data_IF_213373319435
#
_entry.id   IF_213373319435
#
_cell.length_a   1.000
_cell.length_b   1.000
_cell.length_c   1.000
_cell.angle_alpha   90.00
_cell.angle_beta   90.00
_cell.angle_gamma   90.00
#
_symmetry.space_group_name_H-M   'P 1'
#
loop_
_entity.id
_entity.type
_entity.pdbx_description
1 polymer ?
#
# COMPACT_ATOMS: atom_id res chain seq x y z
N UNK A 1 20.15 -6.35 -3.08
CA UNK A 1 19.38 -4.98 -2.44
C UNK A 1 20.18 -4.16 -2.86
N UNK A 2 20.21 -3.40 -4.40
CA UNK A 2 20.98 -2.39 -5.21
C UNK A 2 21.02 -1.20 -4.40
N UNK A 3 21.97 -0.78 -3.11
CA UNK A 3 21.89 0.60 -2.39
C UNK A 3 21.92 1.54 -2.98
N UNK A 4 22.51 1.44 -4.63
CA UNK A 4 22.53 2.83 -5.96
C UNK A 4 21.22 2.94 -6.15
N UNK A 5 19.92 2.08 -6.04
CA UNK A 5 18.81 2.40 -6.72
C UNK A 5 17.30 2.11 -5.60
N UNK A 6 18.25 1.84 -4.56
CA UNK A 6 17.22 1.66 -3.12
C UNK A 6 17.54 2.32 -1.98
N UNK A 7 16.71 2.27 -1.24
CA UNK A 7 17.66 3.05 0.36
C UNK A 7 17.23 2.04 1.39
N UNK A 8 18.13 1.40 2.18
CA UNK A 8 17.91 0.72 3.61
C UNK A 8 16.58 1.64 4.51
N UNK A 9 15.81 2.32 4.18
CA UNK A 9 14.85 3.05 4.49
C UNK A 9 13.66 3.17 4.40
N UNK A 10 12.71 4.02 4.62
CA UNK A 10 11.16 3.88 4.65
C UNK A 10 11.08 4.93 3.09
N UNK A 11 12.39 5.45 3.22
CA UNK A 11 12.47 6.13 1.78
C UNK A 11 12.00 5.63 0.42
N UNK A 12 10.88 6.02 -0.28
CA UNK A 12 10.58 5.70 -1.21
C UNK A 12 11.34 5.78 -2.16
N UNK A 13 11.38 4.90 -3.59
CA UNK A 13 12.67 4.81 -4.76
C UNK A 13 12.25 4.59 -6.21
N UNK A 14 10.91 4.09 -5.81
CA UNK A 14 10.21 3.99 -6.69
C UNK A 14 8.64 4.91 -7.54
N UNK A 15 8.07 5.40 -6.18
CA UNK A 15 6.72 6.29 -6.59
C UNK A 15 5.93 5.56 -6.35
N UNK A 16 5.54 4.01 -6.45
CA UNK A 16 4.29 3.92 -6.21
C UNK A 16 3.59 3.61 -4.52
N UNK A 17 4.19 3.93 -3.97
CA UNK A 17 3.75 4.38 -2.00
C UNK A 17 3.70 5.64 -2.07
N UNK A 18 4.83 6.77 -2.88
CA UNK A 18 4.17 8.38 -2.83
C UNK A 18 2.79 8.59 -3.16
N UNK A 19 2.42 7.79 -4.64
CA UNK A 19 1.79 7.70 -5.53
C UNK A 19 0.00 7.35 -4.61
N UNK A 20 0.45 6.19 -3.96
CA UNK A 20 -1.11 5.70 -3.24
C UNK A 20 -1.67 6.62 -1.95
N UNK A 21 -0.26 6.99 -1.18
CA UNK A 21 -0.50 7.55 0.21
C UNK A 21 -0.98 8.82 -0.62
N UNK A 22 -0.55 9.64 -1.59
CA UNK A 22 -0.83 11.09 -1.94
C UNK A 22 -2.32 10.77 -1.91
N UNK A 23 -3.16 9.70 -2.85
CA UNK A 23 -4.17 9.70 -2.75
C UNK A 23 -5.37 9.51 -1.60
N UNK A 24 -4.64 8.58 -0.64
CA UNK A 24 -5.58 8.66 0.37
C UNK A 24 -5.97 10.14 1.13
N UNK A 25 -4.31 10.23 1.57
CA UNK A 25 -4.12 11.79 2.49
C UNK A 25 -3.78 12.41 2.34
N UNK A 26 -3.21 12.67 1.04
CA UNK A 26 -2.35 14.11 0.58
C UNK A 26 -2.93 15.15 0.70
N UNK A 27 -2.12 16.00 1.14
CA UNK A 27 -2.88 17.53 1.99
C UNK A 27 -3.48 18.18 0.31
N UNK A 28 -4.01 19.67 0.44
CA UNK A 28 -4.11 20.32 -0.39
C UNK A 28 -2.86 21.06 -1.32
N UNK A 29 -2.39 20.29 -1.98
CA UNK A 29 -1.27 21.15 -2.87
C UNK A 29 -1.64 22.03 -4.58
N UNK A 30 -1.71 23.11 -4.30
CA UNK A 30 -1.47 24.19 -5.87
C UNK A 30 -0.39 24.84 -6.36
N UNK A 31 -0.02 24.94 -7.06
CA UNK A 31 -1.24 24.33 -8.35
C UNK A 31 -0.25 22.84 -8.84
N UNK A 32 -1.03 21.72 -8.91
CA UNK A 32 -0.95 20.25 -9.31
C UNK A 32 -1.51 20.12 -10.85
N UNK A 33 -0.23 19.29 -11.37
CA UNK A 33 -0.69 19.30 -12.88
C UNK A 33 0.03 17.98 -13.08
N UNK A 34 -0.06 16.70 -14.11
CA UNK A 34 0.91 16.35 -14.83
C UNK A 34 1.45 16.77 -16.27
N UNK A 35 2.61 17.32 -16.31
CA UNK A 35 2.54 18.13 -17.82
C UNK A 35 1.79 18.61 -18.29
N UNK A 36 0.81 19.70 -17.60
CA UNK A 36 -0.10 20.75 -17.64
C UNK A 36 -1.63 19.95 -18.31
N UNK A 37 -1.83 18.67 -17.71
CA UNK A 37 -2.66 17.98 -17.88
C UNK A 37 -3.34 17.79 -16.32
N UNK A 38 -4.91 17.63 -15.87
CA UNK A 38 -5.75 17.79 -14.72
C UNK A 38 -5.15 18.59 -13.34
N UNK A 39 -4.61 19.86 -13.97
CA UNK A 39 -4.60 21.07 -13.65
C UNK A 39 -5.74 21.58 -12.34
N UNK A 40 -5.10 21.43 -10.85
CA UNK A 40 -5.83 21.98 -10.01
C UNK A 40 -5.20 21.73 -8.93
N UNK A 41 -6.29 21.96 -7.81
CA UNK A 41 -5.54 21.31 -6.12
C UNK A 41 -5.52 19.54 -6.26
N UNK A 42 -4.21 19.66 -5.56
CA UNK A 42 -4.57 17.87 -5.58
C UNK A 42 -4.84 17.80 -4.40
N UNK A 43 -5.38 16.74 -3.60
CA UNK A 43 -5.95 16.63 -2.17
C UNK A 43 -6.09 14.87 -2.30
N UNK A 44 -5.73 14.12 -1.36
CA UNK A 44 -6.48 12.82 -0.72
C UNK A 44 -8.08 12.93 -0.45
N UNK A 45 -8.44 11.43 -0.34
CA UNK A 45 -10.06 11.43 0.30
C UNK A 45 -9.67 12.27 1.28
N UNK A 46 -9.05 11.99 2.45
CA UNK A 46 -9.18 12.45 3.99
C UNK A 46 -7.77 13.18 3.94
N UNK A 47 -7.69 14.51 3.81
CA UNK A 47 -6.18 15.55 3.07
C UNK A 47 -6.04 15.52 4.92
N UNK A 48 -6.59 15.40 5.97
CA UNK A 48 -6.45 15.70 7.46
C UNK A 48 -6.17 14.64 8.63
N UNK A 49 -6.03 13.51 7.77
CA UNK A 49 -5.49 11.82 8.55
C UNK A 49 -3.83 12.28 8.64
N UNK A 50 -3.43 10.91 9.45
CA UNK A 50 -1.76 10.98 9.53
C UNK A 50 -1.32 9.96 8.71
N UNK A 51 -0.18 9.75 8.46
CA UNK A 51 0.51 8.64 7.49
C UNK A 51 1.16 7.92 8.05
N UNK A 52 1.07 6.98 8.34
CA UNK A 52 2.04 5.97 8.59
C UNK A 52 2.23 4.80 7.50
N UNK A 53 3.61 4.90 7.41
CA UNK A 53 4.50 4.18 6.08
C UNK A 53 5.08 2.85 6.73
N UNK A 54 4.64 1.94 6.20
CA UNK A 54 5.42 1.33 6.26
C UNK A 54 5.80 0.09 4.95
N UNK A 55 7.11 0.34 4.70
CA UNK A 55 7.95 -0.20 3.21
C UNK A 55 7.99 -1.66 3.57
N UNK A 56 7.36 -2.22 2.39
CA UNK A 56 7.52 -3.80 2.32
C UNK A 56 7.72 -4.57 0.75
N UNK A 57 7.97 -3.16 -0.19
CA UNK A 57 8.21 -3.66 -1.42
C UNK A 57 9.66 -3.04 -1.65
N UNK A 58 10.33 -3.64 -2.54
CA UNK A 58 11.26 -3.65 -2.84
C UNK A 58 11.77 -3.74 -4.73
N UNK A 59 13.06 -3.29 -5.38
CA UNK A 59 12.60 -3.60 -6.79
C UNK A 59 13.09 -5.51 -6.74
N UNK A 60 13.29 -5.73 -5.81
CA UNK A 60 13.27 -7.51 -6.23
C UNK A 60 11.59 -7.67 -5.88
N UNK A 61 10.74 -7.26 -5.43
CA UNK A 61 9.38 -7.55 -5.21
C UNK A 61 9.10 -7.41 -3.98
N UNK A 62 8.13 -8.01 -3.47
CA UNK A 62 7.31 -7.73 -1.86
C UNK A 62 7.33 -8.90 -1.46
N UNK A 63 8.27 -9.28 -0.43
CA UNK A 63 8.45 -10.56 0.74
C UNK A 63 7.07 -10.38 0.95
N UNK A 64 6.63 -12.21 1.76
CA UNK A 64 5.44 -12.03 2.33
C UNK A 64 5.73 -12.10 4.09
N UNK A 65 6.89 -12.40 4.16
CA UNK A 65 7.79 -11.64 5.64
C UNK A 65 7.22 -10.42 5.94
N UNK A 66 7.58 -9.77 5.06
CA UNK A 66 8.05 -8.09 5.08
C UNK A 66 6.63 -7.36 5.22
N UNK A 67 5.50 -8.07 4.40
CA UNK A 67 4.11 -7.74 4.44
C UNK A 67 3.34 -8.15 5.63
N UNK A 68 3.99 -9.47 6.60
CA UNK A 68 3.36 -9.52 7.51
C UNK A 68 3.68 -8.85 8.39
N UNK A 69 5.51 -8.85 8.64
CA UNK A 69 5.75 -7.69 9.53
C UNK A 69 5.27 -6.59 9.72
N UNK A 70 4.85 -5.84 8.68
CA UNK A 70 4.43 -4.65 8.33
C UNK A 70 2.92 -4.82 8.95
N UNK A 71 2.12 -5.81 8.71
CA UNK A 71 0.43 -6.07 9.67
C UNK A 71 0.70 -6.02 11.07
N UNK A 72 1.75 -6.83 11.30
CA UNK A 72 1.72 -6.88 13.07
C UNK A 72 2.15 -5.47 13.35
N UNK A 73 3.31 -4.84 13.16
CA UNK A 73 3.56 -3.62 13.16
C UNK A 73 2.70 -2.35 13.23
N UNK A 74 1.64 -2.72 12.02
CA UNK A 74 0.48 -1.46 11.73
C UNK A 74 -0.25 -1.85 13.09
N UNK A 75 -0.83 -2.77 13.03
CA UNK A 75 -1.76 -3.58 14.40
C UNK A 75 -1.20 -2.75 15.87
N UNK A 76 0.30 -3.25 16.34
CA UNK A 76 0.58 -3.20 17.03
C UNK A 76 0.56 -1.16 17.99
N UNK A 77 1.09 -0.64 16.05
CA UNK A 77 0.96 0.99 16.55
C UNK A 77 -0.42 1.32 16.60
N UNK A 78 -1.28 0.64 16.17
CA UNK A 78 -2.93 0.73 16.59
C UNK A 78 -2.92 2.06 15.60
N UNK A 79 -2.91 1.87 14.01
CA UNK A 79 -3.41 2.68 13.19
C UNK A 79 -4.76 1.46 12.31
N UNK A 80 -5.64 3.17 12.33
CA UNK A 80 -7.32 2.93 11.73
C UNK A 80 -7.99 1.78 10.68
N UNK A 81 -7.01 2.00 9.55
CA UNK A 81 -6.77 1.88 8.63
C UNK A 81 -5.52 1.45 7.26
N UNK A 82 -5.77 0.12 7.04
CA UNK A 82 -4.45 -0.24 6.28
C UNK A 82 -4.91 -0.18 4.61
N UNK A 83 -4.07 0.54 3.98
CA UNK A 83 -4.64 0.74 2.69
C UNK A 83 -3.55 -0.05 1.77
N UNK A 84 -3.34 -1.19 1.35
CA UNK A 84 -2.62 -2.20 0.88
C UNK A 84 -2.97 -2.14 -0.67
N UNK A 85 -1.74 -1.50 -1.53
CA UNK A 85 -2.14 -1.60 -3.25
C UNK A 85 -1.02 -2.41 -3.59
N UNK A 86 -0.48 -4.05 -3.02
CA UNK A 86 -0.10 -4.78 -3.46
C UNK A 86 -0.70 -6.67 -3.72
N UNK A 87 -0.40 -7.40 -4.02
CA UNK A 87 -1.15 -8.75 -4.54
C UNK A 87 -0.22 -9.61 -5.01
N UNK A 88 -0.65 -11.00 -4.66
CA UNK A 88 -0.05 -11.72 -5.19
C UNK A 88 -0.43 -12.59 -6.16
N UNK A 89 0.00 -14.34 -6.84
CA UNK A 89 -0.92 -15.02 -7.12
C UNK A 89 -2.05 -15.41 -6.11
N UNK A 90 -3.33 -15.98 -7.14
CA UNK A 90 -4.05 -17.11 -6.04
C UNK A 90 -3.88 -18.24 -5.45
N UNK A 91 -4.21 -18.09 -4.25
CA UNK A 91 -3.87 -19.42 -2.87
C UNK A 91 -4.53 -19.68 -1.88
N UNK A 92 -5.06 -20.46 -1.65
CA UNK A 92 -5.67 -20.48 -0.38
C UNK A 92 -5.34 -19.49 0.82
N UNK A 93 -6.38 -18.77 1.57
CA UNK A 93 -6.10 -18.18 2.63
C UNK A 93 -5.20 -18.42 3.50
N UNK A 94 -5.06 -19.51 4.00
CA UNK A 94 -3.99 -20.34 4.86
C UNK A 94 -2.39 -19.96 4.28
N UNK A 95 -2.02 -19.77 3.64
CA UNK A 95 -0.75 -19.74 2.40
C UNK A 95 -0.82 -18.26 1.75
N UNK A 96 -1.85 -17.43 1.68
CA UNK A 96 -1.92 -16.11 1.56
C UNK A 96 -1.62 -15.17 2.59
N UNK A 97 -0.32 -14.39 2.77
CA UNK A 97 0.38 -13.60 3.92
C UNK A 97 -0.69 -12.49 3.61
N UNK A 98 -1.24 -11.83 2.84
CA UNK A 98 -2.27 -10.56 2.52
C UNK A 98 -3.00 -11.22 3.69
N UNK A 99 -3.97 -12.07 2.96
CA UNK A 99 -5.14 -12.86 4.36
C UNK A 99 -4.73 -12.82 5.41
N UNK A 100 -3.83 -13.41 5.98
CA UNK A 100 -3.45 -14.23 7.24
C UNK A 100 -3.19 -12.47 7.70
N UNK A 101 -2.35 -11.71 7.63
CA UNK A 101 -2.13 -10.31 8.06
C UNK A 101 -3.88 -9.62 7.99
N UNK A 102 -4.53 -9.48 7.18
CA UNK A 102 -5.60 -9.02 7.54
C UNK A 102 -6.73 -9.04 8.04
N UNK A 103 -6.59 -10.91 8.33
CA UNK A 103 -7.44 -11.49 9.34
C UNK A 103 -7.06 -10.57 10.35
N UNK A 104 -6.06 -11.10 10.87
CA UNK A 104 -5.27 -10.49 12.51
C UNK A 104 -5.61 -8.77 12.31
N UNK A 105 -5.24 -8.14 11.20
CA UNK A 105 -5.70 -6.79 11.38
C UNK A 105 -7.55 -6.65 12.15
N UNK A 106 -8.22 -7.16 11.15
CA UNK A 106 -9.76 -6.90 11.06
C UNK A 106 -10.08 -7.24 12.76
N UNK A 107 -9.59 -8.34 13.34
CA UNK A 107 -9.78 -9.08 14.59
C UNK A 107 -9.51 -7.86 15.70
N UNK A 108 -8.93 -6.92 15.16
CA UNK A 108 -7.95 -5.66 16.23
C UNK A 108 -9.23 -4.45 15.71
N UNK A 109 -9.98 -4.96 14.93
CA UNK A 109 -10.85 -3.55 14.34
C UNK A 109 -10.56 -2.90 13.21
N UNK A 110 -9.44 -2.94 12.89
CA UNK A 110 -8.75 -1.95 11.83
C UNK A 110 -9.03 -2.73 10.24
N UNK A 111 -9.71 -1.87 9.47
CA UNK A 111 -10.11 -2.18 8.33
C UNK A 111 -8.91 -2.25 7.29
N UNK A 112 -9.02 -3.33 6.34
CA UNK A 112 -7.57 -3.36 5.21
C UNK A 112 -8.33 -2.73 3.66
N UNK A 113 -8.07 -2.19 3.33
CA UNK A 113 -8.20 -2.14 1.42
C UNK A 113 -7.31 -2.56 0.62
N UNK A 114 -7.59 -3.54 0.00
CA UNK A 114 -6.98 -4.16 -0.49
C UNK A 114 -7.00 -4.01 -2.50
N UNK A 115 -6.02 -3.91 -2.96
CA UNK A 115 -6.26 -4.31 -5.02
C UNK A 115 -7.06 -5.39 -5.28
N UNK A 116 -7.68 -5.42 -6.07
CA UNK A 116 -8.13 -6.49 -7.12
C UNK A 116 -7.41 -7.23 -8.03
N UNK A 117 -6.17 -6.67 -8.04
CA UNK A 117 -4.96 -6.95 -8.75
C UNK A 117 -5.22 -6.35 -10.64
N UNK A 118 -4.33 -6.40 -11.57
CA UNK A 118 -4.46 -6.08 -12.94
C UNK A 118 -4.83 -7.37 -14.11
N UNK A 119 -4.60 -8.74 -13.60
CA UNK A 119 -4.58 -9.34 -14.45
C UNK A 119 -5.89 -9.41 -15.18
N UNK A 120 -7.25 -8.83 -14.69
CA UNK A 120 -8.45 -9.42 -15.57
C UNK A 120 -8.23 -8.56 -17.58
N UNK A 121 -8.86 -8.99 -17.98
CA UNK A 121 -10.46 -9.61 -17.76
C UNK A 121 -10.58 -10.88 -18.04
N UNK A 122 -9.32 -11.48 -18.22
CA UNK A 122 -9.13 -13.18 -17.82
C UNK A 122 -9.87 -13.86 -17.28
N UNK A 123 -10.98 -14.34 -17.14
CA UNK A 123 -11.98 -15.17 -16.19
C UNK A 123 -11.31 -16.32 -15.02
N UNK A 124 -10.60 -16.06 -13.76
CA UNK A 124 -10.30 -17.52 -13.45
C UNK A 124 -11.57 -18.35 -13.17
N UNK A 125 -11.17 -19.28 -14.40
CA UNK A 125 -12.41 -20.46 -14.47
C UNK A 125 -12.09 -21.56 -13.74
N UNK A 126 -13.16 -21.62 -12.66
CA UNK A 126 -13.40 -23.07 -11.91
C UNK A 126 -13.17 -24.08 -12.43
#
# INVERSE_FOLDING_TARGET
MNETTEFRSPRDSDGHGTHTTSISAGRYVFPASTLGYARGVAAGMAPKARLAAYKVCWNSGCYDSDILAAFDTAVADGVDVISLSVGGIVVPYYLDAIAIGAFGAIDRGIFVSASAGNGGPACLRW
#
